data_IF_945071965124
#
_entry.id   IF_945071965124
#
_cell.length_a   1.000
_cell.length_b   1.000
_cell.length_c   1.000
_cell.angle_alpha   90.00
_cell.angle_beta   90.00
_cell.angle_gamma   90.00
#
_symmetry.space_group_name_H-M   'P 1'
#
loop_
_entity.id
_entity.type
_entity.pdbx_description
1 polymer ?
#
# COMPACT_ATOMS: atom_id res chain seq x y z
N UNK A 1 -30.62 34.62 2.55
CA UNK A 1 -30.95 34.99 0.97
C UNK A 1 -29.44 34.48 0.48
N UNK A 2 -29.81 33.73 -0.69
CA UNK A 2 -29.23 33.74 -2.07
C UNK A 2 -29.15 32.14 -1.67
N UNK A 3 -29.86 31.38 -2.76
CA UNK A 3 -30.14 30.53 -3.84
C UNK A 3 -29.00 29.63 -4.13
N UNK A 4 -29.61 28.83 -4.39
CA UNK A 4 -29.14 27.13 -4.73
C UNK A 4 -29.37 27.08 -6.48
N UNK A 5 -28.49 26.64 -7.24
CA UNK A 5 -27.88 26.65 -8.57
C UNK A 5 -28.35 25.37 -8.96
N UNK A 6 -29.41 24.87 -9.10
CA UNK A 6 -29.81 23.43 -9.82
C UNK A 6 -29.06 23.27 -11.30
N UNK A 7 -27.75 22.64 -11.73
CA UNK A 7 -27.69 22.61 -12.96
C UNK A 7 -28.17 20.81 -13.07
N UNK A 8 -29.14 21.04 -14.03
CA UNK A 8 -29.94 20.15 -14.91
C UNK A 8 -29.31 19.21 -15.81
N UNK A 9 -29.22 17.87 -15.55
CA UNK A 9 -28.32 17.15 -16.79
C UNK A 9 -29.22 16.23 -17.47
N UNK A 10 -28.99 16.91 -18.67
CA UNK A 10 -29.81 16.79 -19.79
C UNK A 10 -29.69 15.01 -20.45
N UNK A 11 -30.92 14.56 -20.19
CA UNK A 11 -31.17 13.01 -20.60
C UNK A 11 -30.94 13.42 -22.37
N UNK A 12 -29.94 12.45 -23.32
CA UNK A 12 -30.28 12.63 -24.35
C UNK A 12 -31.01 10.91 -24.88
N UNK A 13 -31.97 11.45 -25.24
CA UNK A 13 -32.64 9.86 -25.77
C UNK A 13 -32.17 9.67 -27.04
N UNK A 14 -31.79 8.54 -27.17
CA UNK A 14 -31.22 7.96 -28.97
C UNK A 14 -32.60 7.70 -29.60
N UNK A 15 -32.93 8.22 -30.68
CA UNK A 15 -34.28 7.94 -30.89
C UNK A 15 -33.70 6.64 -31.93
N UNK A 16 -34.19 5.54 -32.14
CA UNK A 16 -34.13 4.46 -32.72
C UNK A 16 -35.18 4.84 -34.71
N UNK A 17 -34.19 4.78 -35.80
CA UNK A 17 -34.89 4.88 -37.01
C UNK A 17 -35.68 3.54 -37.45
N UNK A 18 -36.66 3.70 -37.29
CA UNK A 18 -37.51 2.82 -38.24
C UNK A 18 -38.10 1.86 -39.50
N UNK A 19 -37.42 0.86 -39.22
CA UNK A 19 -37.34 0.23 -40.08
C UNK A 19 -38.84 0.17 -41.39
N UNK A 20 -38.34 0.01 -42.51
CA UNK A 20 -39.39 0.51 -43.09
C UNK A 20 -39.36 -1.06 -44.27
N UNK A 21 -41.22 -1.14 -43.94
CA UNK A 21 -41.17 -2.40 -45.01
C UNK A 21 -41.40 -2.52 -46.45
N UNK A 22 -41.05 -3.41 -47.21
CA UNK A 22 -41.32 -4.24 -48.34
C UNK A 22 -40.51 -3.31 -49.34
N UNK A 23 -39.97 -4.24 -50.14
CA UNK A 23 -39.12 -4.79 -51.23
C UNK A 23 -40.13 -6.15 -51.84
N UNK A 24 -41.27 -5.81 -52.23
CA UNK A 24 -41.71 -7.25 -52.91
C UNK A 24 -40.74 -7.82 -54.49
N UNK A 25 -40.61 -8.74 -54.57
CA UNK A 25 -39.99 -9.00 -56.03
C UNK A 25 -40.60 -9.97 -56.14
N UNK A 26 -41.51 -10.39 -57.28
CA UNK A 26 -41.86 -11.27 -58.39
C UNK A 26 -41.06 -11.61 -59.55
N UNK A 27 -40.81 -12.54 -59.53
CA UNK A 27 -39.56 -13.17 -60.74
C UNK A 27 -40.00 -14.56 -60.56
N UNK A 28 -40.41 -15.40 -60.81
CA UNK A 28 -40.54 -16.11 -61.09
C UNK A 28 -39.06 -16.77 -61.79
N UNK A 29 -38.48 -17.85 -61.35
CA UNK A 29 -37.39 -18.76 -63.03
C UNK A 29 -37.00 -19.86 -62.11
N UNK A 30 -37.11 -21.25 -62.70
CA UNK A 30 -36.75 -22.35 -62.09
C UNK A 30 -35.88 -22.70 -62.49
N UNK A 31 -34.98 -23.89 -61.98
CA UNK A 31 -34.13 -24.29 -61.90
C UNK A 31 -32.67 -24.03 -61.52
N UNK A 32 -32.60 -24.23 -60.76
CA UNK A 32 -30.67 -24.42 -59.77
C UNK A 32 -30.60 -25.13 -58.91
N UNK A 33 -31.25 -26.53 -58.76
CA UNK A 33 -31.17 -27.38 -57.24
C UNK A 33 -29.31 -27.72 -57.21
N UNK A 34 -28.75 -26.29 -56.62
CA UNK A 34 -27.31 -26.89 -56.46
C UNK A 34 -27.42 -27.40 -55.16
N UNK A 35 -27.18 -28.20 -55.17
CA UNK A 35 -27.01 -29.47 -53.60
C UNK A 35 -25.49 -28.97 -53.07
N UNK A 36 -26.11 -27.86 -52.49
CA UNK A 36 -24.64 -27.72 -51.26
C UNK A 36 -24.70 -29.14 -50.27
N UNK A 37 -23.87 -30.03 -50.87
CA UNK A 37 -23.43 -30.90 -50.00
C UNK A 37 -22.37 -30.26 -49.08
N UNK A 38 -22.71 -29.91 -48.32
CA UNK A 38 -22.23 -29.71 -46.93
C UNK A 38 -21.98 -30.76 -46.15
N UNK A 39 -20.59 -30.82 -46.91
CA UNK A 39 -19.25 -32.16 -46.21
C UNK A 39 -19.66 -31.66 -44.62
N UNK A 40 -20.29 -31.85 -43.84
CA UNK A 40 -20.19 -32.38 -42.29
C UNK A 40 -19.07 -32.82 -42.34
N UNK A 41 -18.08 -31.86 -41.74
CA UNK A 41 -16.94 -31.95 -41.62
C UNK A 41 -17.57 -33.07 -39.93
N UNK A 42 -17.22 -34.17 -39.77
CA UNK A 42 -17.32 -34.49 -38.06
C UNK A 42 -16.18 -34.18 -37.66
N UNK A 43 -16.55 -33.74 -36.51
CA UNK A 43 -15.53 -33.26 -35.63
C UNK A 43 -15.34 -34.51 -35.26
N UNK A 44 -14.94 -35.06 -35.50
CA UNK A 44 -13.90 -36.16 -34.62
C UNK A 44 -13.62 -35.92 -33.61
N UNK A 45 -14.35 -36.24 -32.80
CA UNK A 45 -14.25 -36.32 -31.01
C UNK A 45 -13.27 -37.09 -30.97
N UNK A 46 -12.01 -36.57 -31.04
CA UNK A 46 -10.81 -37.47 -30.32
C UNK A 46 -10.61 -37.31 -28.87
N UNK A 47 -11.26 -38.64 -28.40
CA UNK A 47 -11.54 -39.00 -26.95
C UNK A 47 -10.63 -38.95 -26.21
N UNK A 48 -9.81 -38.04 -25.63
CA UNK A 48 -8.79 -37.90 -24.89
C UNK A 48 -8.61 -39.72 -24.18
N UNK A 49 -6.84 -39.98 -24.61
CA UNK A 49 -6.48 -41.27 -23.93
C UNK A 49 -6.68 -41.10 -22.48
N UNK A 50 -6.61 -41.88 -21.56
CA UNK A 50 -6.61 -41.97 -19.85
C UNK A 50 -5.11 -41.91 -19.54
N UNK A 51 -4.10 -42.32 -20.48
CA UNK A 51 -2.73 -41.49 -20.27
C UNK A 51 -2.95 -40.25 -20.29
N UNK A 52 -3.21 -39.52 -21.21
CA UNK A 52 -3.13 -38.29 -21.36
C UNK A 52 -3.91 -37.35 -20.55
N UNK A 53 -5.01 -37.94 -20.02
CA UNK A 53 -5.59 -37.39 -18.67
C UNK A 53 -4.87 -37.55 -17.29
N UNK A 54 -4.43 -38.53 -17.36
CA UNK A 54 -3.73 -38.90 -15.93
C UNK A 54 -2.58 -37.89 -15.92
N UNK A 55 -1.84 -37.67 -17.29
CA UNK A 55 -0.39 -37.22 -17.76
C UNK A 55 -0.71 -35.54 -16.88
N UNK A 56 -1.76 -35.14 -17.73
CA UNK A 56 -2.29 -34.09 -17.42
C UNK A 56 -2.72 -33.32 -16.06
N UNK A 57 -3.09 -33.85 -15.44
CA UNK A 57 -3.11 -34.48 -13.86
C UNK A 57 -2.45 -33.88 -12.85
N UNK A 58 -1.13 -34.87 -13.75
CA UNK A 58 -0.14 -35.08 -12.67
C UNK A 58 1.01 -33.88 -12.86
N UNK A 59 0.93 -33.23 -14.20
CA UNK A 59 1.14 -32.07 -14.38
C UNK A 59 0.75 -31.06 -13.66
N UNK A 60 -0.23 -30.89 -13.77
CA UNK A 60 -1.13 -29.57 -13.21
C UNK A 60 -1.30 -29.89 -11.65
N UNK A 61 -1.02 -31.12 -11.28
CA UNK A 61 -0.81 -31.33 -9.89
C UNK A 61 0.38 -30.62 -9.13
N UNK A 62 1.56 -31.19 -9.81
CA UNK A 62 2.87 -30.52 -9.36
C UNK A 62 3.30 -29.24 -9.76
N UNK A 63 2.04 -28.77 -10.87
CA UNK A 63 2.31 -27.03 -10.90
C UNK A 63 1.94 -25.90 -9.97
N UNK A 64 0.72 -26.84 -9.28
CA UNK A 64 -0.23 -26.35 -8.01
C UNK A 64 0.59 -26.38 -6.67
N UNK A 65 1.20 -27.50 -6.63
CA UNK A 65 2.27 -27.48 -5.21
C UNK A 65 3.05 -26.82 -5.47
N UNK A 66 4.27 -26.70 -6.64
CA UNK A 66 4.95 -25.60 -6.88
C UNK A 66 4.49 -24.29 -6.32
N UNK A 67 3.40 -24.05 -7.02
CA UNK A 67 2.89 -22.33 -6.90
C UNK A 67 2.74 -22.44 -5.44
N UNK A 68 1.66 -22.89 -4.60
CA UNK A 68 1.66 -22.99 -2.48
C UNK A 68 3.00 -23.27 -2.26
N UNK A 69 3.66 -23.89 -2.61
CA UNK A 69 5.34 -23.62 -1.80
C UNK A 69 5.90 -22.19 -1.77
N UNK A 70 5.50 -21.34 -3.23
CA UNK A 70 5.91 -20.02 -3.20
C UNK A 70 5.43 -19.04 -2.06
N UNK A 71 4.00 -19.16 -1.86
CA UNK A 71 3.39 -18.18 -1.18
C UNK A 71 3.60 -17.79 -0.03
N UNK A 72 4.11 -18.39 0.70
CA UNK A 72 4.58 -18.22 2.09
C UNK A 72 5.80 -16.77 2.30
N UNK A 73 6.90 -17.28 1.16
CA UNK A 73 8.03 -16.49 0.63
C UNK A 73 7.38 -15.33 0.40
N UNK A 74 6.31 -15.10 -0.43
CA UNK A 74 6.07 -13.90 -1.51
C UNK A 74 5.24 -13.27 -0.28
N UNK A 75 4.46 -14.17 0.82
CA UNK A 75 4.12 -13.00 1.92
C UNK A 75 4.83 -12.63 2.74
N UNK A 76 6.03 -13.00 2.88
CA UNK A 76 6.89 -12.32 3.80
C UNK A 76 7.73 -10.98 3.54
N UNK A 77 7.86 -11.14 2.20
CA UNK A 77 8.55 -10.07 1.55
C UNK A 77 7.25 -9.01 1.07
N UNK A 78 6.48 -9.28 1.09
CA UNK A 78 5.26 -7.96 0.93
C UNK A 78 5.02 -7.33 2.18
N UNK A 79 4.91 -8.46 3.56
CA UNK A 79 5.29 -7.75 4.51
C UNK A 79 6.21 -6.67 5.27
N UNK A 80 7.74 -7.72 5.30
CA UNK A 80 8.90 -6.33 4.98
C UNK A 80 8.95 -5.32 4.07
N UNK A 81 8.17 -5.35 2.65
CA UNK A 81 8.01 -3.94 2.01
C UNK A 81 6.65 -2.60 2.82
N UNK A 82 5.61 -3.64 3.24
CA UNK A 82 5.11 -2.49 4.20
C UNK A 82 5.73 -2.09 5.49
N UNK A 83 6.38 -2.70 6.06
CA UNK A 83 6.76 -2.44 7.28
C UNK A 83 7.91 -1.19 6.93
N UNK A 84 8.98 -1.43 6.02
CA UNK A 84 9.51 -0.11 5.44
C UNK A 84 9.27 0.20 5.44
N UNK A 85 8.04 0.63 4.12
CA UNK A 85 7.47 2.02 3.63
C UNK A 85 6.59 2.24 4.64
N UNK A 86 5.95 1.89 5.96
CA UNK A 86 5.22 2.47 7.19
C UNK A 86 6.78 3.30 8.17
N UNK A 87 7.54 2.72 8.76
CA UNK A 87 9.00 3.46 9.20
C UNK A 87 9.32 4.25 8.36
N UNK A 88 9.42 4.78 6.73
CA UNK A 88 9.94 6.35 6.32
C UNK A 88 8.71 6.72 6.49
N UNK A 89 7.47 6.84 6.90
CA UNK A 89 6.25 7.29 6.91
C UNK A 89 6.30 8.39 8.27
N UNK A 90 6.91 7.23 9.36
CA UNK A 90 6.92 7.12 10.73
C UNK A 90 8.61 8.33 11.01
N UNK A 91 9.35 8.22 9.77
CA UNK A 91 10.54 9.10 9.99
C UNK A 91 9.79 10.57 9.61
N UNK A 92 9.45 10.71 8.55
CA UNK A 92 8.82 11.86 7.79
C UNK A 92 7.82 12.89 8.59
N UNK A 93 7.13 11.62 9.42
CA UNK A 93 6.64 12.41 10.55
C UNK A 93 7.23 13.23 11.87
N UNK A 94 8.33 12.53 12.45
CA UNK A 94 9.07 13.02 13.42
C UNK A 94 10.07 14.26 13.28
N UNK A 95 10.63 13.90 11.31
CA UNK A 95 11.27 14.92 10.85
C UNK A 95 10.44 16.30 10.69
N UNK A 96 8.90 15.96 10.22
CA UNK A 96 8.40 17.20 10.08
C UNK A 96 7.86 18.05 11.80
N UNK A 97 8.06 17.14 12.66
CA UNK A 97 7.80 17.80 13.85
C UNK A 97 8.46 18.38 14.89
N UNK A 98 9.74 17.52 14.50
CA UNK A 98 11.66 18.08 14.77
C UNK A 98 11.57 19.69 14.21
N UNK A 99 11.33 19.61 12.74
CA UNK A 99 11.13 20.96 11.94
C UNK A 99 10.21 21.82 12.98
N UNK A 100 9.29 21.74 13.05
CA UNK A 100 8.36 22.68 13.55
C UNK A 100 8.95 23.27 14.81
N UNK A 101 9.05 22.09 15.86
CA UNK A 101 10.25 22.69 17.28
C UNK A 101 11.20 23.54 17.09
N UNK A 102 11.64 23.48 16.42
CA UNK A 102 12.87 24.51 15.89
C UNK A 102 12.28 25.74 15.40
N UNK A 103 11.37 26.35 15.45
CA UNK A 103 10.43 27.12 14.96
C UNK A 103 9.57 28.03 16.37
N UNK A 104 9.46 26.87 17.33
CA UNK A 104 8.56 27.35 18.62
C UNK A 104 9.63 27.94 19.84
N UNK A 105 8.85 29.14 20.60
CA UNK A 105 9.93 29.18 21.55
C UNK A 105 10.65 28.20 22.49
N UNK A 106 11.51 28.41 23.13
CA UNK A 106 12.04 27.41 24.67
C UNK A 106 10.78 26.99 25.30
N UNK A 107 10.53 25.60 25.18
CA UNK A 107 9.42 25.23 26.59
C UNK A 107 8.21 24.75 26.19
N UNK A 108 7.54 25.41 24.35
CA UNK A 108 6.46 25.22 23.89
C UNK A 108 6.98 23.69 22.86
N UNK A 109 6.16 22.32 22.97
CA UNK A 109 6.28 21.55 21.80
C UNK A 109 5.78 21.96 20.34
N UNK A 110 6.28 21.34 19.38
CA UNK A 110 5.44 21.41 17.85
C UNK A 110 4.37 20.68 18.28
N UNK A 111 3.38 19.82 18.93
CA UNK A 111 2.30 19.02 19.34
C UNK A 111 1.60 19.37 20.58
N UNK A 112 1.18 20.64 20.53
CA UNK A 112 0.76 20.60 21.87
C UNK A 112 -1.20 20.00 22.06
N UNK A 113 -1.87 20.04 20.96
CA UNK A 113 -3.01 19.12 21.26
C UNK A 113 -3.13 17.98 20.08
N UNK A 114 -3.82 17.13 21.36
CA UNK A 114 -4.99 16.33 20.29
C UNK A 114 -4.15 15.60 19.61
N UNK A 115 -3.15 14.92 20.26
CA UNK A 115 -2.45 13.39 19.40
C UNK A 115 -1.02 13.38 18.84
N UNK A 116 -0.48 14.15 19.72
CA UNK A 116 0.93 14.67 19.35
C UNK A 116 1.99 13.61 19.98
N UNK A 117 3.29 13.15 19.47
CA UNK A 117 3.92 12.38 20.13
C UNK A 117 4.11 12.39 22.06
N UNK A 118 3.88 11.40 22.58
CA UNK A 118 3.79 11.29 23.88
C UNK A 118 5.06 10.17 24.38
N UNK A 119 5.90 10.89 25.09
CA UNK A 119 6.25 12.18 25.56
C UNK A 119 6.38 12.76 24.27
N UNK A 120 6.50 14.48 24.65
CA UNK A 120 7.21 15.43 23.77
C UNK A 120 8.49 15.16 23.30
N UNK A 121 8.87 15.48 21.89
CA UNK A 121 10.62 15.57 21.52
C UNK A 121 10.98 16.23 22.67
N UNK A 122 12.14 15.96 22.95
CA UNK A 122 13.34 16.26 23.89
C UNK A 122 13.55 18.30 22.99
N UNK A 123 13.46 17.83 21.62
CA UNK A 123 14.05 18.88 21.09
C UNK A 123 15.60 19.61 20.94
N UNK A 124 15.80 20.41 20.20
CA UNK A 124 17.18 21.43 20.03
C UNK A 124 17.51 22.00 21.51
N UNK A 125 16.55 22.28 21.80
CA UNK A 125 16.44 23.34 23.28
C UNK A 125 16.38 23.03 24.30
N UNK A 126 16.71 21.69 24.76
CA UNK A 126 17.06 20.65 25.97
C UNK A 126 18.29 20.21 25.55
N UNK A 127 19.38 20.65 26.26
CA UNK A 127 21.10 20.13 26.06
C UNK A 127 21.35 18.95 26.61
N UNK A 128 20.06 17.65 26.02
CA UNK A 128 20.21 16.74 26.61
C UNK A 128 20.10 15.36 25.57
N UNK A 129 21.37 14.45 26.09
CA UNK A 129 21.93 13.63 25.00
C UNK A 129 20.89 12.32 25.66
N UNK A 130 19.82 12.50 26.05
CA UNK A 130 18.87 11.20 26.27
C UNK A 130 18.28 11.17 25.30
N UNK A 131 17.72 9.92 24.80
CA UNK A 131 17.26 9.39 23.41
C UNK A 131 16.11 9.41 23.67
N UNK A 132 15.05 10.23 22.87
CA UNK A 132 13.73 9.90 23.00
C UNK A 132 12.96 8.49 22.43
N UNK A 133 12.16 8.11 23.31
CA UNK A 133 11.62 6.74 22.52
C UNK A 133 10.44 7.10 22.65
N UNK A 134 9.72 6.63 21.17
CA UNK A 134 8.30 7.16 20.65
C UNK A 134 7.79 5.23 20.12
N UNK A 135 6.42 5.18 20.17
CA UNK A 135 5.92 3.61 19.78
C UNK A 135 4.62 4.27 18.67
N UNK A 136 4.31 3.09 17.86
CA UNK A 136 3.64 3.37 16.83
C UNK A 136 2.98 1.77 16.62
N UNK A 137 2.08 2.01 15.93
CA UNK A 137 1.02 1.16 15.24
C UNK A 137 1.31 0.48 14.11
N UNK A 138 0.60 -0.58 13.70
CA UNK A 138 1.13 -0.55 12.58
C UNK A 138 0.71 0.22 10.94
N UNK A 139 0.21 1.11 11.68
CA UNK A 139 -0.75 2.17 10.90
C UNK A 139 0.39 3.39 10.33
N UNK A 140 1.46 3.71 11.36
CA UNK A 140 1.63 4.30 11.85
C UNK A 140 1.14 5.62 12.38
N UNK A 141 0.43 4.78 13.71
CA UNK A 141 -0.08 6.40 14.48
C UNK A 141 0.89 6.43 15.92
N UNK A 142 0.90 7.03 16.19
CA UNK A 142 1.57 7.65 17.75
C UNK A 142 0.87 6.73 18.88
N UNK A 143 1.17 6.57 19.34
CA UNK A 143 0.87 5.45 20.65
C UNK A 143 1.52 6.02 22.00
N UNK A 144 1.04 6.02 23.42
CA UNK A 144 1.71 6.69 24.45
C UNK A 144 2.33 5.45 25.33
N UNK A 145 2.31 4.41 24.88
CA UNK A 145 3.41 3.80 25.62
C UNK A 145 3.32 2.42 25.05
N UNK A 146 4.69 1.56 25.25
CA UNK A 146 4.73 -0.10 25.04
C UNK A 146 3.37 -1.24 25.26
N UNK A 147 2.67 -1.22 23.94
CA UNK A 147 1.60 -1.93 24.58
C UNK A 147 1.31 -3.21 23.23
N UNK A 148 0.15 -3.62 23.20
CA UNK A 148 -0.21 -4.27 22.34
C UNK A 148 -0.52 -4.31 20.99
N UNK A 149 -1.02 -2.53 21.11
CA UNK A 149 -0.82 -1.99 19.81
C UNK A 149 0.18 -1.33 19.15
N UNK A 150 1.85 -1.29 19.85
CA UNK A 150 2.58 -0.85 19.39
C UNK A 150 3.70 -1.48 18.85
N UNK A 151 3.61 -1.42 17.02
CA UNK A 151 4.63 -2.41 16.36
C UNK A 151 5.77 -1.64 15.97
N UNK A 152 6.56 -0.50 16.11
CA UNK A 152 6.86 -0.36 15.27
C UNK A 152 7.82 0.92 16.93
N UNK A 153 8.96 0.91 17.18
CA UNK A 153 9.75 1.54 18.22
C UNK A 153 10.60 2.70 17.49
N UNK A 154 10.41 3.78 17.47
CA UNK A 154 11.51 5.38 17.15
C UNK A 154 12.10 5.69 18.53
N UNK A 155 13.59 5.44 18.14
CA UNK A 155 14.60 5.92 18.69
C UNK A 155 15.24 7.40 18.05
N UNK A 156 14.88 8.44 18.37
CA UNK A 156 15.63 9.87 18.43
C UNK A 156 16.71 10.01 19.22
N UNK A 157 17.91 10.06 18.90
CA UNK A 157 19.35 10.25 19.05
C UNK A 157 19.63 11.62 19.12
N UNK A 158 20.18 12.48 19.74
CA UNK A 158 20.50 13.80 19.36
C UNK A 158 22.38 13.94 19.28
N UNK A 159 23.00 14.23 18.63
CA UNK A 159 24.22 13.68 18.11
C UNK A 159 25.38 14.71 18.83
N UNK A 160 24.83 16.33 18.98
CA UNK A 160 25.54 16.87 19.29
C UNK A 160 24.51 17.87 19.85
N UNK A 161 25.33 18.69 20.79
CA UNK A 161 24.32 19.83 21.57
C UNK A 161 24.25 20.67 20.37
N UNK A 162 22.50 20.94 20.62
CA UNK A 162 22.26 21.94 19.38
C UNK A 162 22.98 22.66 19.55
N UNK A 163 23.46 23.89 18.63
CA UNK A 163 24.22 24.72 18.07
C UNK A 163 23.16 26.19 18.26
N UNK A 164 23.33 27.40 17.87
CA UNK A 164 22.10 28.26 17.62
C UNK A 164 21.44 28.52 16.32
N UNK A 165 22.22 27.32 14.98
CA UNK A 165 22.08 27.28 14.14
C UNK A 165 21.45 26.55 13.41
N UNK A 166 22.23 24.86 14.11
CA UNK A 166 21.51 23.50 13.70
C UNK A 166 21.39 22.17 14.75
N UNK A 167 20.54 21.70 14.74
CA UNK A 167 20.27 20.86 15.38
C UNK A 167 20.53 19.49 14.57
N UNK A 168 21.36 17.93 14.65
CA UNK A 168 21.51 17.14 14.39
C UNK A 168 20.87 15.65 15.36
N UNK A 169 19.89 14.94 14.70
CA UNK A 169 19.49 14.57 15.10
C UNK A 169 19.52 12.77 14.55
N UNK A 170 19.60 12.03 15.35
CA UNK A 170 19.41 9.93 14.84
C UNK A 170 18.22 9.69 14.80
N UNK A 171 17.35 9.20 13.42
CA UNK A 171 15.94 8.97 13.95
C UNK A 171 16.24 7.06 13.69
N UNK A 172 16.32 6.66 14.15
CA UNK A 172 15.68 5.11 13.86
C UNK A 172 14.92 4.45 14.48
N UNK A 173 13.93 3.66 13.36
CA UNK A 173 12.51 3.28 13.28
C UNK A 173 12.99 1.20 13.82
N UNK A 174 12.41 0.30 14.34
CA UNK A 174 12.74 -0.76 14.54
C UNK A 174 11.17 -1.26 14.88
N UNK A 175 11.58 -2.49 14.04
CA UNK A 175 10.08 -3.39 14.49
C UNK A 175 10.61 -4.75 15.10
N UNK A 176 10.09 -5.29 15.92
CA UNK A 176 8.53 -4.74 16.78
C UNK A 176 9.06 -4.28 17.52
N UNK A 177 8.71 -3.31 18.15
CA UNK A 177 8.83 -2.37 19.09
C UNK A 177 9.16 -2.76 20.67
N UNK A 178 8.54 -4.10 20.82
CA UNK A 178 8.94 -5.06 22.22
C UNK A 178 10.41 -5.48 22.27
N UNK A 179 11.28 -5.08 20.96
CA UNK A 179 12.62 -5.58 21.03
C UNK A 179 13.41 -4.08 21.04
N UNK A 180 14.17 -4.13 22.06
CA UNK A 180 14.92 -3.13 22.66
C UNK A 180 16.55 -2.97 22.06
N UNK A 181 16.56 -2.15 20.93
CA UNK A 181 17.95 -2.44 20.51
C UNK A 181 19.06 -1.83 20.77
N UNK A 182 18.70 -1.04 22.22
CA UNK A 182 19.65 -0.46 22.99
C UNK A 182 20.06 -1.31 24.06
N UNK A 183 19.26 -2.32 24.48
CA UNK A 183 20.02 -3.89 25.24
C UNK A 183 20.05 -4.37 24.80
N UNK A 184 20.59 -4.72 23.53
CA UNK A 184 21.39 -5.38 22.60
C UNK A 184 19.80 -6.00 22.11
N UNK A 185 18.88 -6.22 22.06
CA UNK A 185 17.98 -7.01 21.46
C UNK A 185 17.93 -6.67 19.81
N UNK A 186 17.94 -7.82 19.17
CA UNK A 186 17.94 -7.67 17.55
C UNK A 186 16.96 -7.46 16.97
N UNK A 187 16.55 -6.64 16.34
CA UNK A 187 15.37 -5.98 16.06
C UNK A 187 14.76 -7.06 14.43
N UNK A 188 13.67 -7.72 14.27
CA UNK A 188 13.27 -8.26 12.96
C UNK A 188 13.75 -7.02 11.62
N UNK A 189 13.23 -5.77 11.72
CA UNK A 189 13.96 -5.27 10.26
C UNK A 189 14.47 -3.41 11.34
N UNK A 190 15.03 -2.84 10.69
CA UNK A 190 15.06 -1.24 10.91
C UNK A 190 15.69 -0.83 10.05
N UNK A 191 15.39 0.63 10.08
CA UNK A 191 15.74 1.96 9.16
C UNK A 191 16.33 3.37 9.94
N UNK A 192 17.06 3.51 9.46
CA UNK A 192 17.64 4.62 10.41
C UNK A 192 17.78 5.93 9.44
N UNK A 193 18.04 6.94 9.77
CA UNK A 193 18.12 8.17 9.12
C UNK A 193 18.80 9.33 9.97
N UNK A 194 19.94 10.05 9.35
CA UNK A 194 20.53 11.36 9.99
C UNK A 194 19.86 12.45 9.58
N UNK A 195 19.34 13.41 10.49
CA UNK A 195 18.26 14.72 10.22
C UNK A 195 19.18 15.30 10.72
N UNK A 196 19.55 16.76 10.22
CA UNK A 196 19.98 18.08 10.58
C UNK A 196 18.42 18.92 10.45
N UNK A 197 18.59 19.82 11.20
CA UNK A 197 17.47 20.93 11.43
C UNK A 197 17.81 22.27 11.82
N UNK A 198 17.92 22.83 10.56
CA UNK A 198 18.50 24.32 10.81
C UNK A 198 17.73 25.00 11.33
N UNK A 199 17.80 26.34 12.25
CA UNK A 199 16.98 27.48 12.62
C UNK A 199 16.90 28.52 11.11
#
# INVERSE_FOLDING_TARGET
MNAVNHSQVGRRSATVPAMDPAIQIDGASPALTTFYNMKQSRLESEAFSLVEVTLALGVAAFCLVAVLGLLPTSLKTQQGSIQQTTANSIISQIFSDLRADVRLPPGLASHETDGGFQPPLHGHWLQTLTPDTLYFTQQGKPVNSLGDAAVFRATITYRAPPTDTTSLASITVSWPAQVDPSTGGVPAGSVTTLVAVNR
#
